data_IF_151364337307
#
_entry.id   IF_151364337307
#
_cell.length_a   1.000
_cell.length_b   1.000
_cell.length_c   1.000
_cell.angle_alpha   90.00
_cell.angle_beta   90.00
_cell.angle_gamma   90.00
#
_symmetry.space_group_name_H-M   'P 1'
#
loop_
_entity.id
_entity.type
_entity.pdbx_description
1 polymer ?
#
# COMPACT_ATOMS: atom_id res chain seq x y z
N UNK A 1 5.88 -10.69 7.02
CA UNK A 1 4.43 -10.38 7.54
C UNK A 1 3.85 -11.75 6.34
N UNK A 2 3.25 -13.06 6.89
CA UNK A 2 2.23 -13.64 5.85
C UNK A 2 0.62 -12.87 6.13
N UNK A 3 -0.26 -13.61 5.19
CA UNK A 3 -1.31 -12.84 4.77
C UNK A 3 -2.17 -14.13 4.63
N UNK A 4 -3.22 -14.22 5.40
CA UNK A 4 -4.27 -15.45 5.73
C UNK A 4 -5.57 -14.08 5.00
N UNK A 5 -6.70 -15.01 4.26
CA UNK A 5 -8.09 -14.65 4.71
C UNK A 5 -8.92 -15.44 5.53
N UNK A 6 -10.22 -15.22 5.73
CA UNK A 6 -11.05 -15.70 6.19
C UNK A 6 -10.64 -17.45 6.79
N UNK A 7 -10.53 -17.72 5.35
CA UNK A 7 -10.19 -19.31 5.26
C UNK A 7 -9.02 -20.22 5.87
N UNK A 8 -7.92 -19.07 6.70
CA UNK A 8 -6.90 -19.47 6.87
C UNK A 8 -5.51 -19.97 6.26
N UNK A 9 -5.75 -20.28 5.07
CA UNK A 9 -4.95 -20.89 3.55
C UNK A 9 -3.77 -19.21 3.57
N UNK A 10 -2.40 -19.49 3.02
CA UNK A 10 -1.47 -18.49 3.12
C UNK A 10 -1.95 -18.34 1.49
N UNK A 11 -1.81 -17.05 1.23
CA UNK A 11 -2.02 -16.17 0.55
C UNK A 11 -0.80 -15.88 -0.18
N UNK A 12 0.15 -15.25 0.60
CA UNK A 12 1.36 -14.92 0.69
C UNK A 12 2.24 -14.43 1.48
N UNK A 13 2.95 -13.75 1.14
CA UNK A 13 3.88 -12.83 2.20
C UNK A 13 4.51 -11.52 1.91
N UNK A 14 4.22 -10.87 3.01
CA UNK A 14 5.15 -9.27 2.28
C UNK A 14 6.51 -9.32 3.75
N UNK A 15 7.89 -9.08 2.12
CA UNK A 15 8.81 -8.77 2.98
C UNK A 15 9.11 -7.65 2.86
N UNK A 16 9.96 -6.89 4.15
CA UNK A 16 10.32 -5.28 3.55
C UNK A 16 11.81 -5.58 3.67
N UNK A 17 12.34 -4.66 2.63
CA UNK A 17 13.99 -4.68 2.18
C UNK A 17 14.06 -3.40 2.27
N UNK A 18 15.48 -3.08 3.08
CA UNK A 18 15.87 -1.69 2.87
C UNK A 18 16.38 -1.59 1.62
N UNK A 19 16.14 -0.23 1.03
CA UNK A 19 17.17 0.87 0.59
C UNK A 19 17.80 1.96 0.93
N UNK A 20 18.64 2.25 0.54
CA UNK A 20 19.74 3.05 0.97
C UNK A 20 18.90 4.44 1.73
N UNK A 21 18.19 4.66 0.29
CA UNK A 21 16.77 6.27 -0.14
C UNK A 21 15.54 5.47 -0.40
N UNK A 22 15.21 4.58 -0.45
CA UNK A 22 13.61 4.34 -0.67
C UNK A 22 13.64 3.11 0.32
N UNK A 23 11.84 3.59 0.71
CA UNK A 23 11.18 2.01 1.11
C UNK A 23 11.05 0.81 0.11
N UNK A 24 11.09 -0.19 0.28
CA UNK A 24 11.02 -1.30 -0.75
C UNK A 24 10.48 -2.40 0.47
N UNK A 25 9.24 -3.20 -0.51
CA UNK A 25 8.55 -4.52 -0.16
C UNK A 25 8.37 -4.93 -1.35
N UNK A 26 8.94 -6.65 -1.02
CA UNK A 26 8.79 -7.58 -2.09
C UNK A 26 7.19 -8.36 -1.38
N UNK A 27 6.33 -8.48 -2.46
CA UNK A 27 5.02 -9.11 -2.12
C UNK A 27 5.30 -10.96 -3.00
N UNK A 28 5.31 -11.52 -1.93
CA UNK A 28 5.32 -13.05 -2.58
C UNK A 28 4.14 -13.99 -2.47
N UNK A 29 4.47 -14.88 -3.53
CA UNK A 29 3.60 -16.23 -3.37
C UNK A 29 3.46 -16.93 -2.18
N UNK A 30 2.53 -17.64 -1.98
CA UNK A 30 2.76 -18.72 -1.33
C UNK A 30 3.99 -19.60 -0.90
N UNK A 31 4.48 -19.55 -2.19
CA UNK A 31 5.86 -20.51 -2.83
C UNK A 31 7.24 -19.57 -2.59
N UNK A 32 6.55 -18.16 -2.03
CA UNK A 32 7.73 -17.55 -2.15
C UNK A 32 8.39 -17.00 -3.13
N UNK A 33 7.65 -17.01 -4.03
CA UNK A 33 7.82 -16.25 -5.20
C UNK A 33 7.59 -14.66 -5.59
N UNK A 34 8.55 -13.69 -5.61
CA UNK A 34 8.17 -12.11 -5.38
C UNK A 34 6.87 -11.91 -6.94
N UNK A 35 5.92 -11.89 -6.68
CA UNK A 35 5.21 -11.21 -7.73
C UNK A 35 4.74 -9.74 -8.06
N UNK A 36 4.86 -8.70 -6.91
CA UNK A 36 5.31 -7.22 -6.75
C UNK A 36 6.13 -6.69 -6.03
N UNK A 37 6.16 -5.21 -5.96
CA UNK A 37 6.84 -4.68 -6.02
C UNK A 37 6.15 -3.40 -4.73
N UNK A 38 6.75 -2.54 -3.70
CA UNK A 38 6.53 -1.58 -3.05
C UNK A 38 7.51 -0.94 -2.87
N UNK A 39 7.39 0.26 -3.80
CA UNK A 39 8.70 1.03 -3.59
C UNK A 39 7.68 2.57 -3.07
N UNK A 40 8.29 3.46 -2.10
CA UNK A 40 8.32 4.51 -1.64
C UNK A 40 9.64 5.23 -1.37
N UNK A 41 9.12 6.78 -1.05
CA UNK A 41 10.05 7.54 -0.52
C UNK A 41 10.64 7.38 0.91
N UNK A 42 12.28 7.45 1.01
CA UNK A 42 12.34 7.25 2.37
C UNK A 42 12.45 8.70 3.15
N UNK A 43 11.58 9.88 2.69
CA UNK A 43 11.98 11.25 3.45
C UNK A 43 11.34 10.85 4.69
N UNK A 44 12.44 12.22 5.68
CA UNK A 44 12.27 12.00 6.90
C UNK A 44 10.73 12.41 7.20
N UNK A 45 9.84 13.02 6.65
CA UNK A 45 8.82 14.07 6.85
C UNK A 45 7.60 12.81 6.91
N UNK A 46 7.40 12.17 6.94
CA UNK A 46 6.67 10.60 6.32
C UNK A 46 5.68 11.20 7.57
N UNK A 47 4.99 11.99 8.83
CA UNK A 47 4.29 12.23 9.60
C UNK A 47 3.47 13.73 9.23
N UNK A 48 4.54 14.86 8.18
CA UNK A 48 4.20 15.93 7.75
C UNK A 48 4.15 16.20 5.98
N UNK A 49 4.03 15.58 4.96
CA UNK A 49 3.90 15.47 4.18
C UNK A 49 2.83 14.86 3.25
N UNK A 50 2.82 14.82 2.37
CA UNK A 50 1.71 13.62 1.41
C UNK A 50 3.05 12.55 1.04
N UNK A 51 2.26 11.30 1.05
CA UNK A 51 3.33 10.16 0.71
C UNK A 51 2.51 9.54 -0.96
N UNK A 52 3.50 8.78 -1.52
CA UNK A 52 3.06 8.03 -2.58
C UNK A 52 3.87 6.61 -2.19
N UNK A 53 3.54 6.00 -3.01
CA UNK A 53 4.17 4.28 -2.71
C UNK A 53 3.63 3.80 -4.16
N UNK A 54 4.64 3.65 -4.99
CA UNK A 54 4.49 2.80 -6.30
C UNK A 54 4.11 1.28 -6.07
N UNK A 55 2.99 0.52 -6.71
CA UNK A 55 3.44 -0.70 -6.52
C UNK A 55 3.47 -1.41 -8.21
N UNK A 56 4.30 -2.12 -7.88
CA UNK A 56 4.95 -2.66 -9.49
C UNK A 56 4.78 -4.19 -9.25
N UNK A 57 4.72 -4.74 -10.93
CA UNK A 57 4.81 -6.30 -11.06
C UNK A 57 6.45 -6.68 -10.80
N UNK A 58 6.27 -7.40 -10.67
CA UNK A 58 8.21 -8.25 -11.04
C UNK A 58 9.16 -7.80 -11.75
N UNK A 59 8.32 -7.71 -13.36
CA UNK A 59 8.81 -7.06 -14.42
C UNK A 59 8.82 -5.52 -14.38
N UNK A 60 8.51 -4.54 -13.24
CA UNK A 60 8.50 -3.03 -13.34
C UNK A 60 7.28 -2.30 -13.64
N UNK A 61 6.04 -3.38 -14.24
CA UNK A 61 4.97 -2.61 -14.85
C UNK A 61 4.20 -1.63 -13.97
N UNK A 62 3.45 -0.46 -13.49
CA UNK A 62 3.21 0.19 -12.68
C UNK A 62 1.64 -0.41 -12.78
N UNK A 63 1.28 -0.68 -11.78
CA UNK A 63 -0.18 -1.39 -11.02
C UNK A 63 -1.21 -0.57 -10.30
N UNK A 64 -0.50 0.12 -9.09
CA UNK A 64 -1.61 0.32 -8.59
C UNK A 64 -0.23 2.21 -8.03
N UNK A 65 -1.00 2.86 -7.36
CA UNK A 65 -0.37 4.34 -6.65
C UNK A 65 -0.84 3.56 -5.03
N UNK A 66 -0.54 3.62 -3.64
CA UNK A 66 -0.80 3.61 -2.61
C UNK A 66 -0.27 5.02 -2.33
N UNK A 67 -1.31 6.09 -1.10
CA UNK A 67 -0.94 7.13 -1.23
C UNK A 67 -1.53 7.44 0.05
N UNK A 68 -1.05 8.32 0.71
CA UNK A 68 -1.31 9.23 2.00
C UNK A 68 -1.34 10.55 1.84
N UNK A 69 -2.18 11.50 2.07
CA UNK A 69 -2.45 12.57 2.06
C UNK A 69 -1.93 13.54 3.75
N UNK A 70 -1.68 14.52 3.68
CA UNK A 70 -1.35 15.25 5.04
C UNK A 70 -1.93 16.59 4.59
N UNK A 71 -2.91 16.34 5.59
CA UNK A 71 -4.09 17.92 5.45
C UNK A 71 -3.36 19.15 5.89
N UNK A 72 -2.54 18.88 6.73
CA UNK A 72 -1.49 20.33 7.15
C UNK A 72 -1.66 20.09 8.92
N UNK A 73 -0.75 21.03 9.26
CA UNK A 73 -0.41 21.00 10.26
C UNK A 73 -1.99 21.12 11.69
N UNK A 74 -2.17 20.36 11.72
CA UNK A 74 -3.35 19.87 12.90
C UNK A 74 -2.90 20.42 14.82
N UNK A 75 -3.50 21.13 15.24
CA UNK A 75 -3.41 20.90 17.26
C UNK A 75 -3.61 19.65 17.31
N UNK A 76 -4.22 18.55 17.58
CA UNK A 76 -4.51 16.96 17.53
C UNK A 76 -3.39 16.58 16.92
N UNK A 77 -2.81 15.69 17.39
CA UNK A 77 -1.00 15.15 16.67
C UNK A 77 -1.88 14.38 15.73
N UNK A 78 -0.94 14.97 14.41
CA UNK A 78 -1.31 14.50 13.34
C UNK A 78 -1.28 12.91 13.26
N UNK A 79 -2.27 11.78 13.83
CA UNK A 79 -2.41 10.32 13.49
C UNK A 79 -2.54 10.18 12.21
N UNK A 80 -1.53 8.87 11.41
CA UNK A 80 -1.28 8.47 10.23
C UNK A 80 -2.23 8.35 9.68
N UNK A 81 -3.72 7.97 10.12
CA UNK A 81 -4.53 6.74 9.68
C UNK A 81 -5.96 7.36 9.21
N UNK A 82 -6.15 8.98 8.71
CA UNK A 82 -7.17 9.13 8.28
C UNK A 82 -7.19 9.53 6.42
N UNK A 83 -6.41 10.08 6.01
CA UNK A 83 -6.07 10.08 4.55
C UNK A 83 -5.01 9.07 3.82
N UNK A 84 -5.66 8.30 3.09
CA UNK A 84 -5.07 6.92 3.12
C UNK A 84 -6.04 6.50 1.63
N UNK A 85 -5.40 5.81 0.57
CA UNK A 85 -6.02 5.13 -0.19
C UNK A 85 -5.06 4.19 -1.33
N UNK A 86 -5.91 3.86 -2.54
CA UNK A 86 -4.98 3.19 -3.49
C UNK A 86 -5.67 3.38 -4.57
N UNK A 87 -4.88 3.67 -5.22
CA UNK A 87 -5.32 3.85 -7.08
C UNK A 87 -4.41 3.06 -7.83
N UNK A 88 -5.62 1.78 -7.92
CA UNK A 88 -5.46 0.66 -9.10
C UNK A 88 -5.42 1.17 -10.37
N UNK A 89 -4.57 0.71 -11.20
CA UNK A 89 -4.98 1.34 -12.80
C UNK A 89 -4.97 -0.19 -13.12
N UNK A 90 -6.65 0.16 -13.46
CA UNK A 90 -7.35 -1.24 -14.00
C UNK A 90 -6.82 -1.38 -15.34
N UNK A 91 -6.03 -3.01 -15.33
CA UNK A 91 -5.67 -2.92 -16.79
C UNK A 91 -6.63 -3.38 -17.38
N UNK A 92 -7.26 -3.22 -18.76
CA UNK A 92 -7.90 -3.50 -19.05
C UNK A 92 -7.87 -4.75 -19.86
N UNK A 93 -8.84 -6.06 -19.36
CA UNK A 93 -8.28 -7.27 -19.96
C UNK A 93 -8.94 -8.05 -18.41
N UNK A 94 -9.06 -7.42 -16.95
CA UNK A 94 -9.82 -8.52 -16.15
C UNK A 94 -10.60 -7.36 -15.57
N UNK A 95 -11.76 -7.80 -16.27
CA UNK A 95 -13.17 -7.38 -15.74
C UNK A 95 -13.41 -7.14 -13.89
N UNK A 96 -13.92 -6.25 -13.15
CA UNK A 96 -14.56 -5.29 -13.62
C UNK A 96 -15.27 -4.80 -12.54
N UNK A 97 -14.34 -4.76 -10.97
CA UNK A 97 -15.40 -4.27 -9.86
C UNK A 97 -14.38 -2.83 -9.34
N UNK A 98 -14.87 -1.83 -9.61
CA UNK A 98 -14.74 -0.69 -8.71
C UNK A 98 -14.63 -0.27 -7.37
N UNK A 99 -13.89 -1.52 -6.88
CA UNK A 99 -13.80 -1.24 -5.36
C UNK A 99 -13.17 0.33 -4.71
N UNK A 100 -13.94 1.00 -4.88
CA UNK A 100 -13.93 2.42 -4.12
C UNK A 100 -13.58 2.28 -2.61
N UNK A 101 -12.67 0.94 -2.01
CA UNK A 101 -12.55 0.95 -0.52
C UNK A 101 -12.40 2.13 -0.03
N UNK A 102 -12.89 2.91 0.62
CA UNK A 102 -13.03 3.95 1.39
C UNK A 102 -12.65 3.30 2.99
N UNK A 103 -11.24 2.70 3.24
CA UNK A 103 -11.29 1.88 4.40
C UNK A 103 -12.07 3.18 5.72
N UNK A 104 -13.07 3.88 5.43
CA UNK A 104 -13.94 4.21 7.04
C UNK A 104 -14.01 3.54 7.68
N UNK A 105 -13.80 3.62 9.02
CA UNK A 105 -14.62 2.85 10.41
C UNK A 105 -15.41 3.09 10.61
N UNK A 106 -16.46 2.32 10.95
CA UNK A 106 -18.06 2.77 11.78
C UNK A 106 -17.56 3.97 12.67
N UNK A 107 -18.16 4.25 12.48
CA UNK A 107 -18.19 6.23 13.79
C UNK A 107 -18.80 5.13 14.88
N UNK A 108 -17.84 5.05 15.84
CA UNK A 108 -18.18 4.40 17.28
C UNK A 108 -17.95 5.68 18.23
N UNK A 109 -18.88 6.57 18.91
CA UNK A 109 -18.30 7.36 20.33
C UNK A 109 -17.51 7.82 20.66
#
# INVERSE_FOLDING_TARGET
MRVFPAGDQLVGSVRQRWGILAHLWDLRDPQGVATMRIRGSCAASRCSSNQEFQVTSRAGSPLAVIWKRWPGFNEDRNMDHEFFGVDTRIIPGREGERMRSLIRRPDGK
#
